data_IF_748978507677
#
_entry.id   IF_748978507677
#
_cell.length_a   1.000
_cell.length_b   1.000
_cell.length_c   1.000
_cell.angle_alpha   90.00
_cell.angle_beta   90.00
_cell.angle_gamma   90.00
#
_symmetry.space_group_name_H-M   'P 1'
#
loop_
_entity.id
_entity.type
_entity.pdbx_description
1 polymer ?
#
# COMPACT_ATOMS: atom_id res chain seq x y z
N UNK A 1 -15.02 9.59 20.38
CA UNK A 1 -15.60 10.41 19.72
C UNK A 1 -14.28 11.77 19.58
N UNK A 2 -13.26 11.44 19.68
CA UNK A 2 -12.07 13.06 19.19
C UNK A 2 -11.65 12.68 18.09
N UNK A 3 -12.21 13.96 17.35
CA UNK A 3 -11.52 14.05 16.16
C UNK A 3 -10.17 13.76 15.54
N UNK A 4 -8.86 14.45 16.31
CA UNK A 4 -7.73 13.94 16.16
C UNK A 4 -7.31 12.36 15.97
N UNK A 5 -8.00 11.47 16.79
CA UNK A 5 -7.15 10.14 16.94
C UNK A 5 -8.28 9.46 15.62
N UNK A 6 -9.38 10.18 14.85
CA UNK A 6 -9.73 9.61 13.83
C UNK A 6 -9.06 9.87 12.70
N UNK A 7 -8.62 11.03 12.56
CA UNK A 7 -7.50 11.56 11.45
C UNK A 7 -6.23 10.88 11.88
N UNK A 8 -5.78 10.84 13.28
CA UNK A 8 -4.73 9.59 12.95
C UNK A 8 -4.26 8.65 12.41
N UNK A 9 -5.70 7.88 12.96
CA UNK A 9 -5.61 6.74 12.46
C UNK A 9 -5.99 5.94 11.40
N UNK A 10 -6.88 7.09 10.12
CA UNK A 10 -7.00 7.22 8.69
C UNK A 10 -5.75 7.21 7.74
N UNK A 11 -4.75 8.36 8.30
CA UNK A 11 -3.44 8.63 8.03
C UNK A 11 -2.40 7.35 8.36
N UNK A 12 -2.75 6.54 9.25
CA UNK A 12 -2.16 5.81 9.60
C UNK A 12 -2.04 4.43 8.80
N UNK A 13 -3.75 4.01 8.76
CA UNK A 13 -3.96 2.74 7.89
C UNK A 13 -3.80 2.84 6.44
N UNK A 14 -3.85 4.29 5.86
CA UNK A 14 -3.85 4.56 4.26
C UNK A 14 -2.27 4.39 4.39
N UNK A 15 -1.20 4.79 5.53
CA UNK A 15 0.63 4.73 5.27
C UNK A 15 0.78 3.58 5.19
N UNK A 16 0.71 2.43 5.91
CA UNK A 16 0.99 1.17 6.58
C UNK A 16 0.33 -0.03 6.06
N UNK A 17 -0.90 0.18 5.38
CA UNK A 17 -1.57 -0.53 4.55
C UNK A 17 -0.73 -1.03 3.15
N UNK A 18 0.22 -0.54 2.66
CA UNK A 18 1.04 -1.09 1.15
C UNK A 18 1.88 -1.91 1.80
N UNK A 19 2.64 -1.10 3.13
CA UNK A 19 3.71 -1.98 3.71
C UNK A 19 3.63 -3.46 4.40
N UNK A 20 1.71 -3.36 5.32
CA UNK A 20 1.67 -4.64 5.45
C UNK A 20 1.36 -5.53 3.69
N UNK A 21 1.01 -5.19 3.13
CA UNK A 21 0.66 -5.97 1.81
C UNK A 21 1.88 -6.41 1.40
N UNK A 22 2.88 -6.10 1.29
CA UNK A 22 3.88 -6.15 0.62
C UNK A 22 5.31 -6.94 1.72
N UNK A 23 5.06 -6.95 2.95
CA UNK A 23 5.41 -7.96 4.00
C UNK A 23 4.86 -9.11 3.59
N UNK A 24 3.50 -9.21 3.49
CA UNK A 24 2.77 -10.59 3.33
C UNK A 24 3.33 -11.34 2.21
N UNK A 25 3.34 -10.64 0.89
CA UNK A 25 4.10 -10.67 -0.13
C UNK A 25 5.18 -11.78 0.18
N UNK A 26 5.92 -10.74 0.76
CA UNK A 26 7.88 -11.34 0.77
C UNK A 26 7.68 -12.17 1.99
N UNK A 27 7.15 -12.64 2.79
CA UNK A 27 6.85 -13.97 3.71
C UNK A 27 6.37 -14.61 3.30
N UNK A 28 5.31 -14.78 2.26
CA UNK A 28 4.82 -16.03 1.45
C UNK A 28 5.77 -16.89 0.05
N UNK A 29 7.13 -15.85 -0.13
CA UNK A 29 7.87 -16.00 -0.99
C UNK A 29 9.30 -16.35 -0.07
N UNK A 30 8.98 -16.46 0.78
CA UNK A 30 10.52 -16.35 2.12
C UNK A 30 12.06 -15.32 1.76
N UNK A 31 11.33 -14.31 1.50
CA UNK A 31 12.05 -13.30 0.65
C UNK A 31 12.65 -12.26 2.07
N UNK A 32 13.62 -11.62 2.37
CA UNK A 32 13.88 -10.48 3.18
C UNK A 32 12.92 -9.51 3.26
N UNK A 33 12.00 -8.49 4.09
CA UNK A 33 11.16 -7.42 4.05
C UNK A 33 12.15 -6.00 3.71
N UNK A 34 11.14 -5.58 2.63
CA UNK A 34 12.05 -4.58 2.21
C UNK A 34 11.14 -3.29 2.96
N UNK A 35 12.15 -2.39 3.86
CA UNK A 35 11.69 -1.05 4.25
C UNK A 35 10.93 -0.40 2.81
N UNK A 36 10.47 0.80 3.64
CA UNK A 36 9.74 1.85 2.90
C UNK A 36 10.68 2.87 2.27
N UNK A 37 10.46 3.39 1.44
CA UNK A 37 11.31 4.97 0.90
C UNK A 37 10.80 5.98 0.54
N UNK A 38 11.42 7.30 1.66
CA UNK A 38 10.46 8.53 1.51
C UNK A 38 10.88 9.45 0.25
N UNK A 39 11.61 8.85 -0.65
CA UNK A 39 11.98 9.52 -1.72
C UNK A 39 11.20 9.09 -2.89
N UNK A 40 10.52 8.18 -2.86
CA UNK A 40 9.53 7.14 -3.71
C UNK A 40 8.00 7.69 -3.83
N UNK A 41 7.91 7.69 -4.36
CA UNK A 41 5.75 7.83 -4.87
C UNK A 41 5.42 6.57 -3.87
N UNK A 42 3.83 7.10 -3.66
CA UNK A 42 2.74 6.13 -3.18
C UNK A 42 3.15 4.60 -3.56
N UNK A 43 2.83 4.95 -5.48
CA UNK A 43 2.46 3.45 -6.27
C UNK A 43 4.76 2.85 -6.25
N UNK A 44 5.60 3.41 -6.46
CA UNK A 44 6.48 3.42 -6.68
C UNK A 44 7.50 2.89 -5.99
N UNK A 45 6.97 3.29 -4.37
CA UNK A 45 6.70 2.51 -2.88
C UNK A 45 6.30 1.41 -2.76
N UNK A 46 5.42 0.81 -2.88
CA UNK A 46 4.48 -0.40 -3.08
C UNK A 46 5.06 -1.01 -3.94
N UNK A 47 5.24 -1.23 -5.19
CA UNK A 47 6.68 -1.56 -6.18
C UNK A 47 8.11 -2.12 -5.85
N UNK A 48 8.52 -1.05 -5.16
CA UNK A 48 9.70 -1.08 -4.50
C UNK A 48 9.64 -2.28 -3.24
N UNK A 49 8.80 -2.39 -2.49
CA UNK A 49 8.69 -3.03 -1.25
C UNK A 49 8.22 -4.84 -1.85
N UNK A 50 7.22 -4.60 -2.86
CA UNK A 50 7.17 -5.79 -3.12
C UNK A 50 8.37 -6.48 -3.96
N UNK A 51 8.68 -5.88 -4.81
CA UNK A 51 9.72 -6.87 -6.10
C UNK A 51 11.36 -6.82 -5.65
N UNK A 52 11.67 -5.56 -5.20
CA UNK A 52 12.99 -5.52 -5.40
C UNK A 52 13.72 -6.53 -3.73
N UNK A 53 14.50 -6.84 -3.84
CA UNK A 53 15.78 -7.56 -2.81
C UNK A 53 16.72 -6.97 -2.18
N UNK A 54 17.26 -6.95 -1.43
CA UNK A 54 18.19 -6.46 -0.78
C UNK A 54 19.83 -7.20 -1.65
N UNK A 55 19.87 -8.02 -2.64
CA UNK A 55 20.85 -8.51 -3.20
C UNK A 55 20.50 -7.43 -4.74
N UNK A 56 19.65 -6.81 -5.06
CA UNK A 56 19.17 -6.20 -6.11
C UNK A 56 18.37 -5.28 -6.62
N UNK A 57 18.58 -3.89 -6.08
CA UNK A 57 17.53 -2.79 -6.04
C UNK A 57 17.46 -2.07 -7.49
N UNK A 58 16.48 -2.38 -8.18
CA UNK A 58 15.86 -2.04 -9.38
C UNK A 58 15.28 -1.05 -9.60
N UNK A 59 15.45 0.07 -9.95
CA UNK A 59 14.72 1.32 -10.06
C UNK A 59 13.14 0.83 -11.07
N UNK A 60 12.19 1.38 -10.26
CA UNK A 60 11.12 0.99 -10.68
C UNK A 60 10.61 1.69 -12.11
N UNK A 61 10.12 0.88 -12.98
CA UNK A 61 9.78 1.51 -14.12
C UNK A 61 8.83 2.72 -13.98
N UNK A 62 8.97 3.66 -14.63
CA UNK A 62 7.66 4.54 -14.64
C UNK A 62 6.28 4.56 -15.63
N UNK A 63 6.60 3.57 -16.40
CA UNK A 63 5.31 3.16 -16.68
C UNK A 63 4.54 1.74 -16.03
N UNK A 64 4.75 1.28 -15.06
CA UNK A 64 4.57 0.14 -13.97
C UNK A 64 3.95 0.87 -12.91
N UNK A 65 5.34 1.64 -12.79
CA UNK A 65 4.22 2.58 -11.29
C UNK A 65 2.97 3.86 -11.71
N UNK A 66 3.01 4.24 -12.52
CA UNK A 66 1.45 4.89 -13.36
C UNK A 66 0.67 3.91 -13.83
N UNK A 67 0.86 2.67 -14.41
CA UNK A 67 -0.15 1.28 -14.25
C UNK A 67 -0.92 1.13 -12.72
N UNK A 68 0.07 1.22 -11.91
CA UNK A 68 -0.30 0.66 -10.76
C UNK A 68 -0.78 2.00 -9.83
N UNK A 69 -0.53 2.94 -9.86
CA UNK A 69 -1.51 4.20 -9.11
C UNK A 69 -2.54 4.38 -9.51
N UNK A 70 -3.19 4.24 -10.98
CA UNK A 70 -4.55 4.07 -11.44
C UNK A 70 -5.26 2.90 -11.29
N UNK A 71 -4.66 1.56 -11.14
CA UNK A 71 -5.37 0.37 -9.91
C UNK A 71 -5.61 0.80 -9.01
N UNK A 72 -4.87 1.61 -8.47
CA UNK A 72 -5.31 1.89 -7.06
C UNK A 72 -6.65 2.97 -7.37
N UNK A 73 -6.61 4.28 -7.87
CA UNK A 73 -7.17 5.07 -7.77
C UNK A 73 -8.90 4.18 -8.59
N UNK A 74 -8.71 3.74 -9.46
CA UNK A 74 -9.45 2.61 -10.29
C UNK A 74 -10.55 2.26 -8.88
N UNK A 75 -9.10 1.78 -7.82
CA UNK A 75 -10.44 0.77 -6.92
C UNK A 75 -10.54 1.11 -5.60
N UNK A 76 -10.12 2.92 -5.32
CA UNK A 76 -10.54 3.48 -4.36
C UNK A 76 -11.47 3.54 -3.33
N UNK A 77 -12.89 3.49 -4.21
CA UNK A 77 -14.38 2.77 -3.89
C UNK A 77 -15.13 2.45 -4.64
N UNK A 78 -15.83 1.78 -4.00
CA UNK A 78 -16.93 1.51 -4.54
C UNK A 78 -18.22 1.61 -4.21
N UNK A 79 -18.81 2.53 -3.71
CA UNK A 79 -20.03 2.93 -2.96
C UNK A 79 -20.40 2.23 -2.09
N UNK A 80 -21.87 1.39 -1.67
CA UNK A 80 -22.77 1.02 -1.03
C UNK A 80 -22.34 -0.64 -1.41
N UNK A 81 -21.01 -1.32 -1.50
CA UNK A 81 -20.72 -2.66 -1.60
C UNK A 81 -20.84 -3.40 0.07
N UNK A 82 -20.84 -4.78 -0.14
CA UNK A 82 -20.70 -5.52 0.88
C UNK A 82 -19.80 -4.67 1.87
N UNK A 83 -18.18 -5.04 1.70
CA UNK A 83 -17.09 -4.63 2.63
C UNK A 83 -17.34 -3.03 3.12
N UNK A 84 -17.63 -2.22 2.12
CA UNK A 84 -18.21 -1.19 2.79
C UNK A 84 -19.41 -1.14 3.88
N UNK A 85 -20.22 -1.43 3.43
CA UNK A 85 -21.41 -2.06 4.47
C UNK A 85 -21.21 -2.40 5.98
N UNK A 86 -20.23 -3.68 5.61
CA UNK A 86 -20.16 -4.30 6.98
C UNK A 86 -19.04 -3.54 7.67
N UNK A 87 -18.03 -2.58 7.02
CA UNK A 87 -17.20 -1.37 7.62
C UNK A 87 -18.12 -0.16 8.87
N UNK A 88 -19.39 0.24 7.76
CA UNK A 88 -20.29 0.90 8.35
C UNK A 88 -20.96 0.20 9.73
N UNK A 89 -21.35 -1.37 10.04
CA UNK A 89 -22.17 -1.62 10.68
C UNK A 89 -21.28 -2.63 12.24
N UNK A 90 -19.91 -2.68 12.02
CA UNK A 90 -19.14 -3.20 12.89
C UNK A 90 -18.55 -1.43 14.14
#
# INVERSE_FOLDING_TARGET
>A
NNPQHREISAIRLVAKMPTLAAMVYKYSMGQPMMYPRNDLTYAENFLHMMFNTPCEIKPISPVLAKAMDRIFILHADHEQNASTSTVRLA
#
